data_IF_047325005994
#
_entry.id   IF_047325005994
#
_cell.length_a   1.000
_cell.length_b   1.000
_cell.length_c   1.000
_cell.angle_alpha   90.00
_cell.angle_beta   90.00
_cell.angle_gamma   90.00
#
_symmetry.space_group_name_H-M   'P 1'
#
loop_
_entity.id
_entity.type
_entity.pdbx_description
1 polymer ?
#
# COMPACT_ATOMS: atom_id res chain seq x y z
N UNK A 1 24.21 15.47 25.79
CA UNK A 1 23.67 15.14 24.34
C UNK A 1 24.15 16.10 23.50
N UNK A 2 24.82 15.84 22.26
CA UNK A 2 25.42 16.34 21.67
C UNK A 2 24.31 17.40 20.17
N UNK A 3 24.64 18.53 20.05
CA UNK A 3 24.02 19.64 19.28
C UNK A 3 24.05 18.72 17.97
N UNK A 4 25.22 18.20 17.52
CA UNK A 4 24.94 17.39 16.19
C UNK A 4 24.17 16.05 16.19
N UNK A 5 24.15 15.14 17.05
CA UNK A 5 23.22 14.50 16.70
C UNK A 5 21.55 14.89 16.97
N UNK A 6 21.46 15.53 17.53
CA UNK A 6 20.21 16.51 17.42
C UNK A 6 19.83 16.82 15.90
N UNK A 7 20.78 17.58 15.60
CA UNK A 7 20.25 18.70 14.34
C UNK A 7 20.71 17.44 13.13
N UNK A 8 21.59 15.96 13.03
CA UNK A 8 21.05 14.89 12.60
C UNK A 8 19.66 14.51 12.57
N UNK A 9 19.33 14.31 13.31
CA UNK A 9 18.05 13.53 13.83
C UNK A 9 17.46 13.90 12.86
N UNK A 10 17.22 15.68 13.44
CA UNK A 10 16.25 16.44 12.64
C UNK A 10 16.36 16.34 11.51
N UNK A 11 17.43 16.61 10.55
CA UNK A 11 17.36 16.41 9.30
C UNK A 11 16.52 15.20 8.88
N UNK A 12 17.34 14.05 9.29
CA UNK A 12 16.63 12.52 8.67
C UNK A 12 15.58 12.59 8.92
N UNK A 13 14.86 13.18 10.49
CA UNK A 13 13.12 13.00 10.06
C UNK A 13 12.25 13.74 9.37
N UNK A 14 13.58 14.98 8.71
CA UNK A 14 12.87 15.80 7.62
C UNK A 14 12.53 14.97 6.59
N UNK A 15 13.45 14.75 6.16
CA UNK A 15 13.84 13.64 4.88
C UNK A 15 12.93 12.52 4.55
N UNK A 16 12.64 11.85 6.13
CA UNK A 16 11.84 10.67 5.83
C UNK A 16 10.00 10.53 6.03
N UNK A 17 10.17 12.34 6.59
CA UNK A 17 8.66 12.91 6.71
C UNK A 17 8.30 13.18 5.15
N UNK A 18 9.25 13.71 4.18
CA UNK A 18 9.18 14.59 2.93
C UNK A 18 8.95 13.07 1.79
N UNK A 19 9.52 12.28 1.99
CA UNK A 19 9.44 10.53 1.58
C UNK A 19 7.88 10.24 1.85
N UNK A 20 7.37 9.85 2.95
CA UNK A 20 6.40 9.53 3.58
C UNK A 20 4.98 11.12 2.98
N UNK A 21 5.74 12.52 2.67
CA UNK A 21 4.53 12.92 2.30
C UNK A 21 4.32 12.61 0.80
N UNK A 22 4.90 12.45 -0.06
CA UNK A 22 5.28 12.35 -1.55
C UNK A 22 4.28 10.82 -1.86
N UNK A 23 4.96 10.12 -1.17
CA UNK A 23 3.85 9.05 -0.89
C UNK A 23 2.24 9.28 -0.52
N UNK A 24 2.05 9.96 0.95
CA UNK A 24 0.78 10.36 0.70
C UNK A 24 -0.18 11.56 0.02
N UNK A 25 0.94 11.89 -0.93
CA UNK A 25 0.24 13.26 -1.78
C UNK A 25 -0.63 12.17 -2.87
N UNK A 26 -0.13 11.19 -3.21
CA UNK A 26 -0.81 10.60 -4.85
C UNK A 26 -2.44 10.09 -4.03
N UNK A 27 -2.26 9.81 -3.17
CA UNK A 27 -3.58 9.36 -1.85
C UNK A 27 -4.41 11.06 -2.12
N UNK A 28 -3.79 11.66 -1.73
CA UNK A 28 -4.65 13.23 -1.77
C UNK A 28 -4.63 14.04 -2.69
N UNK A 29 -4.09 13.20 -4.22
CA UNK A 29 -4.52 14.01 -5.52
C UNK A 29 -5.51 13.21 -6.14
N UNK A 30 -5.83 11.94 -6.05
CA UNK A 30 -7.07 10.87 -6.32
C UNK A 30 -8.40 11.39 -5.78
N UNK A 31 -8.19 11.65 -4.45
CA UNK A 31 -9.41 11.93 -3.73
C UNK A 31 -9.39 13.57 -3.67
N UNK A 32 -8.67 14.58 -3.60
CA UNK A 32 -8.39 15.99 -4.33
C UNK A 32 -8.85 16.73 -5.12
N UNK A 33 -8.23 16.34 -6.58
CA UNK A 33 -8.49 16.70 -7.88
C UNK A 33 -9.81 15.39 -8.43
N UNK A 34 -9.70 14.20 -8.63
CA UNK A 34 -10.31 13.57 -9.45
C UNK A 34 -12.01 13.33 -8.79
N UNK A 35 -12.21 14.25 -7.57
CA UNK A 35 -13.63 13.54 -6.76
C UNK A 35 -14.17 12.70 -7.13
N UNK A 36 -13.58 11.49 -7.51
CA UNK A 36 -14.12 9.97 -8.15
C UNK A 36 -13.50 8.86 -6.66
N UNK A 37 -14.30 8.44 -5.72
CA UNK A 37 -14.17 7.85 -5.10
C UNK A 37 -13.85 6.29 -5.88
N UNK A 38 -12.70 5.57 -6.03
CA UNK A 38 -12.20 4.36 -6.46
C UNK A 38 -12.87 3.37 -5.27
N UNK A 39 -14.20 3.29 -5.14
CA UNK A 39 -14.76 1.86 -4.27
C UNK A 39 -14.47 0.85 -4.82
N UNK A 40 -13.70 0.24 -5.59
CA UNK A 40 -13.83 -1.05 -6.63
C UNK A 40 -12.33 -1.34 -5.76
N UNK A 41 -11.46 -0.54 -5.33
CA UNK A 41 -10.19 -1.13 -5.33
C UNK A 41 -10.47 -1.95 -3.78
N UNK A 42 -11.14 -1.74 -2.66
CA UNK A 42 -11.42 -2.87 -1.62
C UNK A 42 -12.23 -3.63 -1.81
N UNK A 43 -13.36 -3.84 -2.75
CA UNK A 43 -14.06 -5.35 -3.57
C UNK A 43 -13.17 -5.83 -3.96
N UNK A 44 -12.01 -5.29 -4.83
CA UNK A 44 -11.53 -6.04 -5.93
C UNK A 44 -10.35 -6.79 -5.33
N UNK A 45 -9.76 -6.27 -4.26
CA UNK A 45 -8.86 -6.95 -3.30
C UNK A 45 -9.46 -8.10 -2.32
N UNK A 46 -10.65 -7.94 -2.34
CA UNK A 46 -11.61 -8.75 -1.31
C UNK A 46 -11.63 -10.56 -2.23
N UNK A 47 -12.28 -10.00 -3.20
CA UNK A 47 -12.41 -10.62 -4.43
C UNK A 47 -11.26 -11.67 -4.99
N UNK A 48 -9.73 -11.11 -5.27
CA UNK A 48 -8.69 -11.66 -5.34
C UNK A 48 -8.19 -12.28 -3.91
N UNK A 49 -8.29 -12.46 -2.54
CA UNK A 49 -8.35 -12.73 -1.56
C UNK A 49 -9.45 -13.94 -1.42
N UNK A 50 -10.61 -13.71 -1.49
CA UNK A 50 -10.98 -14.88 -1.45
C UNK A 50 -11.03 -16.14 -2.83
N UNK A 51 -10.64 -15.45 -4.12
CA UNK A 51 -10.22 -16.28 -5.66
C UNK A 51 -9.24 -17.35 -4.62
N UNK A 52 -7.66 -16.78 -4.33
CA UNK A 52 -6.73 -17.66 -3.33
C UNK A 52 -7.46 -18.44 -2.64
N UNK A 53 -8.44 -17.98 -1.75
CA UNK A 53 -9.24 -19.12 -0.70
C UNK A 53 -9.59 -20.06 -1.51
N UNK A 54 -10.67 -20.06 -2.86
CA UNK A 54 -11.21 -20.85 -3.20
C UNK A 54 -10.58 -21.76 -3.83
N UNK A 55 -8.78 -20.98 -4.92
CA UNK A 55 -8.13 -22.02 -5.15
C UNK A 55 -7.42 -22.78 -4.66
N UNK A 56 -7.30 -22.55 -3.34
CA UNK A 56 -6.32 -23.56 -2.08
C UNK A 56 -7.86 -24.69 -2.16
N UNK A 57 -8.93 -24.66 -1.10
CA UNK A 57 -9.58 -25.20 -1.44
C UNK A 57 -10.10 -26.22 -2.05
N UNK A 58 -10.10 -25.81 -3.15
CA UNK A 58 -11.09 -26.27 -4.38
C UNK A 58 -10.23 -27.11 -5.47
N UNK A 59 -9.10 -26.64 -5.68
CA UNK A 59 -8.50 -27.31 -6.14
C UNK A 59 -6.54 -27.72 -6.02
N UNK A 60 -6.25 -27.42 -4.58
CA UNK A 60 -5.01 -27.42 -3.91
C UNK A 60 -4.12 -26.80 -4.42
N UNK A 61 -4.30 -25.55 -5.18
CA UNK A 61 -2.89 -24.60 -5.57
C UNK A 61 -2.61 -24.01 -4.31
N UNK A 62 -1.23 -24.24 -4.07
CA UNK A 62 -0.48 -23.35 -2.95
C UNK A 62 -1.04 -22.04 -3.29
N UNK A 63 -0.86 -20.78 -2.39
CA UNK A 63 -1.41 -19.53 -2.16
C UNK A 63 0.02 -19.18 -3.24
N UNK A 64 1.16 -19.36 -3.41
CA UNK A 64 2.29 -18.72 -3.67
C UNK A 64 1.93 -18.56 -5.08
N UNK A 65 1.78 -19.95 -5.67
CA UNK A 65 1.34 -20.03 -7.08
C UNK A 65 -0.10 -19.36 -7.38
N UNK A 66 -1.16 -19.10 -6.80
CA UNK A 66 -2.12 -18.31 -7.04
C UNK A 66 -2.09 -17.13 -7.18
N UNK A 67 -1.31 -16.62 -7.28
CA UNK A 67 -0.80 -15.41 -7.45
C UNK A 67 -0.69 -15.01 -9.18
N UNK A 68 0.16 -16.19 -10.04
CA UNK A 68 0.22 -15.68 -11.09
C UNK A 68 -1.81 -15.45 -12.04
N UNK A 69 -2.47 -15.93 -11.52
CA UNK A 69 -3.98 -16.22 -11.68
C UNK A 69 -4.81 -14.84 -11.10
N UNK A 70 -4.40 -14.78 -10.07
CA UNK A 70 -5.42 -13.96 -9.29
C UNK A 70 -4.95 -12.18 -9.18
N UNK A 71 -3.61 -11.97 -9.87
CA UNK A 71 -2.95 -10.74 -9.86
C UNK A 71 -3.39 -10.35 -11.16
#
# INVERSE_FOLDING_TARGET
MDANIIAAAAINGLLLGGIYTLVASGLTLIYGVLHIINFAHGSMLMLAMFGVFYLLTLLGIDPYLSIFIMV
#
